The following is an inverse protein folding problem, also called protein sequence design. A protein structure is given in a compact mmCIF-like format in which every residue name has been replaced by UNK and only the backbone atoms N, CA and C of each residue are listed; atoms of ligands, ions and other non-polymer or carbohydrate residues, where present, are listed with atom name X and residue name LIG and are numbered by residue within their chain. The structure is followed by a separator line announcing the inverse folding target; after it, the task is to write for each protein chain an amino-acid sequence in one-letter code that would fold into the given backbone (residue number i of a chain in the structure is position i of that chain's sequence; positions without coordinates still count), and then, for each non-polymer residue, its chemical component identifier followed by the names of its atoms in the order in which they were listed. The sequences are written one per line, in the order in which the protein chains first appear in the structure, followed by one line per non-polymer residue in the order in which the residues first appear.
data_IF_247400668756
#
_entry.id   IF_247400668756
#
_cell.length_a   1.000
_cell.length_b   1.000
_cell.length_c   1.000
_cell.angle_alpha   90.00
_cell.angle_beta   90.00
_cell.angle_gamma   90.00
#
_symmetry.space_group_name_H-M   'P 1'
#
loop_
_entity.id
_entity.type
_entity.pdbx_description
1 polymer ?
#
# COMPACT_ATOMS: atom_id res chain seq x y z
N UNK A 1 17.21 28.26 12.90
CA UNK A 1 18.33 27.88 12.34
C UNK A 1 18.37 28.23 10.40
N UNK A 2 18.87 29.43 10.29
CA UNK A 2 19.11 30.00 8.91
C UNK A 2 20.24 28.82 8.54
N UNK A 3 19.52 28.28 7.05
CA UNK A 3 20.48 27.90 6.22
C UNK A 3 21.46 28.38 5.55
N UNK A 4 22.36 27.78 5.72
CA UNK A 4 24.09 28.49 4.92
C UNK A 4 24.03 28.24 3.34
N UNK A 5 24.72 28.92 3.01
CA UNK A 5 24.59 29.01 1.15
C UNK A 5 24.76 27.06 0.70
N UNK A 6 24.58 27.28 -0.42
CA UNK A 6 24.70 25.82 -0.99
C UNK A 6 26.14 25.34 -1.27
N UNK A 7 27.06 24.24 -0.99
CA UNK A 7 28.16 23.81 -0.72
C UNK A 7 28.63 23.74 -2.48
N UNK A 8 29.62 23.81 -2.67
CA UNK A 8 30.41 23.62 -4.21
C UNK A 8 29.89 22.19 -4.62
N UNK A 9 29.82 21.13 -4.01
CA UNK A 9 29.25 20.00 -4.54
C UNK A 9 27.74 19.90 -4.78
N UNK A 10 26.95 20.35 -4.75
CA UNK A 10 25.72 19.87 -5.01
C UNK A 10 25.47 19.02 -6.41
N UNK A 11 26.19 19.68 -7.69
CA UNK A 11 25.66 18.97 -9.05
C UNK A 11 26.49 17.43 -8.96
N UNK A 12 26.91 16.51 -8.10
CA UNK A 12 27.15 15.11 -8.12
C UNK A 12 26.33 14.42 -7.34
N UNK A 13 25.35 14.90 -6.72
CA UNK A 13 24.31 14.15 -6.25
C UNK A 13 22.60 13.61 -6.64
N UNK A 14 23.45 12.43 -7.66
CA UNK A 14 22.26 11.81 -8.53
C UNK A 14 20.85 10.87 -7.00
N UNK A 15 20.99 10.99 -5.62
CA UNK A 15 19.71 10.83 -4.94
C UNK A 15 19.34 11.51 -4.97
N UNK A 16 18.31 11.38 -5.69
CA UNK A 16 17.07 12.72 -5.39
C UNK A 16 16.02 12.15 -3.91
N UNK A 17 15.75 12.96 -3.42
CA UNK A 17 14.28 12.95 -2.17
C UNK A 17 13.99 11.63 -1.64
N UNK A 18 14.55 10.78 -2.64
CA UNK A 18 13.87 9.20 -2.35
C UNK A 18 14.35 7.86 -2.39
N UNK A 19 14.67 7.01 -1.64
CA UNK A 19 15.90 6.05 -1.25
C UNK A 19 15.67 5.05 -2.76
N UNK A 20 16.51 4.85 -3.11
CA UNK A 20 17.69 4.26 -4.52
C UNK A 20 17.01 3.20 -5.18
N UNK A 21 15.94 2.18 -4.16
CA UNK A 21 15.64 1.25 -4.98
C UNK A 21 14.83 1.32 -5.87
N UNK A 22 13.83 2.27 -6.43
CA UNK A 22 13.05 2.23 -6.96
C UNK A 22 14.03 2.17 -8.43
N UNK A 23 14.61 3.46 -8.65
CA UNK A 23 15.44 4.03 -9.58
C UNK A 23 16.28 3.11 -9.91
N UNK A 24 16.83 2.16 -9.09
CA UNK A 24 17.99 0.83 -9.21
C UNK A 24 16.99 -0.10 -10.34
N UNK A 25 15.53 -0.37 -9.79
CA UNK A 25 15.31 -1.22 -10.62
C UNK A 25 14.81 -1.11 -12.05
N UNK A 26 14.10 0.17 -12.08
CA UNK A 26 14.37 0.64 -13.53
C UNK A 26 16.02 0.87 -14.50
N UNK A 27 16.84 1.26 -13.64
CA UNK A 27 18.12 1.08 -14.47
C UNK A 27 18.21 -0.09 -14.72
N UNK A 28 18.18 -1.58 -13.88
CA UNK A 28 18.59 -2.83 -14.71
C UNK A 28 17.32 -3.28 -15.80
N UNK A 29 15.81 -2.85 -15.34
CA UNK A 29 14.82 -2.83 -16.27
C UNK A 29 15.57 -2.56 -18.07
N UNK A 30 15.88 -1.05 -17.30
CA UNK A 30 16.39 -0.42 -18.67
C UNK A 30 17.40 -0.97 -19.31
N UNK A 31 18.71 -1.07 -18.67
CA UNK A 31 19.44 -2.12 -18.83
C UNK A 31 19.43 -3.63 -19.95
N UNK A 32 18.90 -3.97 -19.67
CA UNK A 32 18.48 -5.03 -19.95
C UNK A 32 17.86 -5.83 -20.60
N UNK A 33 16.78 -4.85 -21.07
CA UNK A 33 15.83 -4.95 -22.08
C UNK A 33 16.00 -4.01 -23.18
N UNK A 34 16.29 -2.65 -23.07
CA UNK A 34 17.18 -1.48 -23.78
C UNK A 34 15.43 -0.53 -24.38
N UNK A 35 14.78 -0.55 -23.02
CA UNK A 35 13.75 0.28 -22.97
C UNK A 35 14.15 1.47 -22.44
N UNK A 36 13.24 2.52 -22.94
CA UNK A 36 13.55 4.10 -22.65
C UNK A 36 13.41 4.13 -21.00
N UNK A 37 13.83 4.73 -20.08
CA UNK A 37 13.23 4.78 -18.68
C UNK A 37 12.00 4.84 -18.24
N UNK A 38 11.31 5.38 -18.98
CA UNK A 38 9.85 5.58 -18.73
C UNK A 38 9.35 4.28 -18.98
N UNK A 39 9.05 3.16 -19.98
CA UNK A 39 8.77 2.00 -20.72
C UNK A 39 9.73 1.31 -19.45
N UNK A 40 10.52 1.28 -19.12
CA UNK A 40 11.16 0.05 -18.17
C UNK A 40 10.86 0.46 -16.92
N UNK A 41 9.90 1.84 -16.45
CA UNK A 41 9.30 2.11 -14.96
C UNK A 41 7.67 1.42 -15.21
N UNK A 42 7.13 1.17 -16.51
CA UNK A 42 6.26 1.07 -16.44
C UNK A 42 6.15 -0.94 -16.52
N UNK A 43 7.01 -1.47 -17.30
CA UNK A 43 7.51 -2.55 -16.83
C UNK A 43 7.86 -2.94 -15.56
N UNK A 44 8.60 -2.81 -15.14
CA UNK A 44 8.73 -2.77 -13.29
C UNK A 44 7.40 -2.95 -12.43
N UNK A 45 6.19 -2.04 -13.13
CA UNK A 45 5.04 -2.01 -12.20
C UNK A 45 4.58 -2.52 -12.51
N UNK A 46 4.22 -3.61 -14.04
CA UNK A 46 3.61 -4.40 -14.11
C UNK A 46 3.97 -5.73 -13.83
N UNK A 47 6.00 -6.41 -13.87
CA UNK A 47 5.99 -6.84 -13.26
C UNK A 47 5.57 -7.41 -11.70
N UNK A 48 5.73 -5.96 -10.63
CA UNK A 48 5.59 -6.14 -9.45
C UNK A 48 3.97 -6.45 -9.74
N UNK A 49 2.93 -5.78 -10.18
CA UNK A 49 2.00 -6.19 -10.19
C UNK A 49 1.50 -7.46 -10.52
N UNK A 50 2.20 -8.29 -11.43
CA UNK A 50 2.10 -9.83 -11.86
C UNK A 50 2.64 -10.75 -10.52
N UNK A 51 3.58 -10.22 -9.77
CA UNK A 51 4.31 -10.78 -8.56
C UNK A 51 3.09 -10.76 -7.58
N UNK A 52 2.16 -9.72 -8.05
CA UNK A 52 1.36 -9.45 -6.19
C UNK A 52 0.34 -10.50 -6.34
N UNK A 53 -0.38 -11.02 -8.29
CA UNK A 53 -1.10 -11.59 -8.21
C UNK A 53 -0.61 -13.16 -8.30
N UNK A 54 0.59 -13.87 -8.28
CA UNK A 54 1.04 -14.94 -8.07
C UNK A 54 1.22 -15.00 -6.30
N UNK A 55 1.66 -14.30 -5.62
CA UNK A 55 1.54 -14.30 -4.48
C UNK A 55 -0.03 -14.17 -3.82
N UNK A 56 -0.97 -13.55 -4.25
CA UNK A 56 -2.33 -13.86 -3.67
C UNK A 56 -2.70 -15.38 -4.30
N UNK A 57 -2.51 -15.61 -5.62
CA UNK A 57 -2.60 -17.15 -5.77
C UNK A 57 -1.95 -18.34 -4.92
N UNK A 58 -0.48 -18.12 -4.65
CA UNK A 58 0.07 -18.72 -3.45
C UNK A 58 -0.83 -18.76 -2.43
N UNK A 59 -1.30 -17.43 -2.05
CA UNK A 59 -1.66 -17.62 -0.38
C UNK A 59 -3.51 -17.72 -0.59
N UNK A 60 -4.04 -17.60 -1.43
CA UNK A 60 -5.73 -17.94 -1.64
C UNK A 60 -5.93 -19.21 -2.39
N UNK A 61 -5.38 -19.71 -3.59
CA UNK A 61 -5.43 -20.94 -4.58
C UNK A 61 -6.61 -20.30 -5.59
N UNK A 62 -7.69 -20.87 -5.62
CA UNK A 62 -8.72 -21.34 -6.19
C UNK A 62 -9.68 -19.89 -6.18
N UNK A 63 -9.86 -19.19 -4.69
CA UNK A 63 -10.49 -18.41 -4.71
C UNK A 63 -9.73 -16.39 -4.70
N UNK A 64 -8.62 -16.84 -5.03
CA UNK A 64 -7.49 -15.35 -5.29
C UNK A 64 -7.98 -14.45 -6.12
N UNK A 65 -8.66 -14.73 -7.07
CA UNK A 65 -9.64 -13.94 -8.30
C UNK A 65 -10.51 -12.90 -7.31
N UNK A 66 -11.33 -13.59 -6.34
CA UNK A 66 -12.19 -12.15 -5.38
C UNK A 66 -11.25 -11.59 -4.91
N UNK A 67 -10.28 -11.74 -3.92
CA UNK A 67 -9.14 -10.76 -3.55
C UNK A 67 -8.37 -9.74 -4.24
N UNK A 68 -8.04 -10.50 -5.55
CA UNK A 68 -7.25 -9.62 -6.37
C UNK A 68 -8.79 -8.56 -6.89
N UNK A 69 -10.13 -8.53 -7.27
CA UNK A 69 -10.68 -7.40 -7.58
C UNK A 69 -10.06 -6.15 -6.53
N UNK A 70 -9.37 -6.30 -5.61
CA UNK A 70 -8.61 -5.17 -4.77
C UNK A 70 -8.34 -4.40 -5.92
N UNK A 71 -7.02 -4.93 -6.71
CA UNK A 71 -6.46 -4.04 -7.74
C UNK A 71 -7.52 -3.47 -9.08
N UNK A 72 -8.66 -3.89 -8.89
CA UNK A 72 -9.25 -3.01 -10.10
C UNK A 72 -9.79 -2.00 -9.23
N UNK A 73 -9.98 -0.98 -8.70
CA UNK A 73 -10.00 0.37 -8.07
C UNK A 73 -8.69 0.78 -8.48
N UNK A 74 -9.89 2.32 -8.65
CA UNK A 74 -9.14 3.28 -9.28
C UNK A 74 -7.85 3.70 -8.94
N UNK A 75 -7.84 4.20 -7.50
CA UNK A 75 -6.60 4.23 -6.67
C UNK A 75 -5.39 3.22 -7.13
N UNK A 76 -5.65 2.07 -6.90
CA UNK A 76 -4.74 0.99 -7.43
C UNK A 76 -4.22 1.23 -8.49
N UNK A 77 -5.22 0.97 -9.49
CA UNK A 77 -4.74 0.99 -10.81
C UNK A 77 -4.07 2.44 -11.33
N UNK A 78 -4.09 3.85 -10.79
CA UNK A 78 -3.42 4.22 -10.81
C UNK A 78 -2.32 4.65 -10.27
N UNK A 79 -2.10 3.82 -9.29
CA UNK A 79 -0.59 3.76 -8.77
C UNK A 79 -0.10 2.58 -9.30
N UNK A 80 -0.68 1.81 -10.41
CA UNK A 80 0.53 0.66 -11.23
C UNK A 80 0.26 1.63 -12.29
N UNK A 81 -0.35 2.46 -12.76
CA UNK A 81 -0.43 3.33 -14.56
C UNK A 81 0.87 4.57 -14.42
N UNK A 82 1.37 4.87 -13.17
CA UNK A 82 2.44 5.98 -12.74
C UNK A 82 3.45 5.63 -12.61
N UNK A 83 4.36 5.84 -12.73
CA UNK A 83 6.08 6.12 -12.72
C UNK A 83 5.94 5.93 -11.32
N UNK A 84 6.21 5.15 -10.43
CA UNK A 84 6.06 5.33 -9.10
C UNK A 84 6.45 3.83 -8.26
N UNK A 85 7.33 4.81 -7.13
CA UNK A 85 7.55 3.19 -6.30
C UNK A 85 6.23 2.62 -5.23
N UNK A 86 5.58 3.44 -5.63
CA UNK A 86 4.38 2.56 -4.69
C UNK A 86 3.89 1.18 -5.18
N UNK A 87 3.80 1.17 -6.39
CA UNK A 87 3.68 -0.30 -6.96
C UNK A 87 4.49 -1.44 -6.90
N UNK A 88 5.91 -1.38 -6.96
CA UNK A 88 6.99 -2.52 -6.10
C UNK A 88 6.56 -2.14 -4.48
N UNK A 89 6.41 -1.38 -3.88
CA UNK A 89 6.28 -0.99 -2.38
C UNK A 89 5.27 -1.75 -1.83
N UNK A 90 3.81 -1.73 -2.44
CA UNK A 90 2.77 -2.56 -1.98
C UNK A 90 3.05 -3.94 -2.36
N UNK A 91 3.78 -4.49 -3.45
CA UNK A 91 3.91 -6.11 -3.60
C UNK A 91 5.03 -6.26 -2.14
N UNK A 92 5.58 -5.57 -1.58
CA UNK A 92 6.73 -6.03 -0.32
C UNK A 92 5.57 -5.87 0.61
N UNK A 93 4.91 -4.86 0.82
CA UNK A 93 3.30 -4.66 2.13
C UNK A 93 2.73 -6.04 2.36
N UNK A 94 2.78 -6.81 1.08
CA UNK A 94 1.78 -7.99 0.95
C UNK A 94 2.76 -9.16 1.22
N UNK A 95 3.94 -9.08 0.41
CA UNK A 95 4.77 -10.07 0.81
C UNK A 95 5.28 -9.97 2.58
N UNK A 96 4.95 -9.02 3.03
CA UNK A 96 5.63 -8.86 4.63
C UNK A 96 4.49 -9.66 5.21
N UNK A 97 3.07 -9.18 4.97
CA UNK A 97 1.85 -10.24 5.85
C UNK A 97 2.22 -11.53 5.59
N UNK A 98 1.76 -11.79 4.18
CA UNK A 98 2.23 -13.33 4.31
C UNK A 98 3.55 -13.95 4.69
N UNK A 99 4.61 -13.30 4.92
CA UNK A 99 5.64 -13.93 5.64
C UNK A 99 4.86 -14.04 7.37
N UNK A 100 4.73 -13.10 7.91
CA UNK A 100 4.45 -13.09 9.30
C UNK A 100 3.43 -14.00 9.18
N UNK A 101 1.99 -14.35 8.49
CA UNK A 101 0.98 -15.25 8.68
C UNK A 101 1.76 -16.43 8.27
N UNK A 102 3.16 -16.93 7.37
CA UNK A 102 3.32 -18.15 7.15
C UNK A 102 4.02 -18.69 8.80
N UNK A 103 4.86 -17.26 9.28
CA UNK A 103 5.37 -18.26 10.59
C UNK A 103 4.64 -18.49 11.54
N UNK A 104 3.38 -17.95 11.68
CA UNK A 104 2.14 -18.42 12.40
C UNK A 104 2.14 -19.71 12.17
N UNK A 105 2.07 -20.90 10.74
CA UNK A 105 1.53 -21.80 10.27
C UNK A 105 2.48 -22.86 10.40
N UNK A 106 4.22 -22.29 9.97
CA UNK A 106 4.93 -22.95 9.52
C UNK A 106 6.17 -22.29 11.03
N UNK A 107 6.46 -22.39 12.20
CA UNK A 107 7.08 -21.94 12.95
C UNK A 107 8.88 -22.40 12.92
N UNK A 108 8.90 -23.68 12.11
CA UNK A 108 10.08 -24.40 12.43
C UNK A 108 11.27 -23.60 10.80
N UNK A 109 10.76 -22.56 10.16
CA UNK A 109 11.74 -22.38 9.33
C UNK A 109 13.07 -21.71 9.95
N UNK A 110 13.63 -21.80 9.81
CA UNK A 110 15.09 -21.42 11.04
C UNK A 110 15.57 -19.94 9.86
N UNK A 111 14.84 -20.13 8.83
CA UNK A 111 15.55 -19.13 7.49
C UNK A 111 14.74 -17.97 7.29
N UNK A 112 13.23 -18.00 8.23
CA UNK A 112 12.18 -17.29 8.04
C UNK A 112 12.61 -15.18 8.01
N UNK A 113 13.50 -15.16 9.16
CA UNK A 113 14.42 -14.07 9.07
C UNK A 113 15.21 -13.61 8.24
N UNK A 114 15.52 -14.36 7.54
CA UNK A 114 16.51 -13.71 5.79
C UNK A 114 15.16 -13.23 5.24
N UNK A 115 13.81 -13.57 5.29
CA UNK A 115 13.00 -13.46 4.22
C UNK A 115 12.44 -11.68 4.49
N UNK A 116 12.19 -11.75 6.02
CA UNK A 116 11.71 -10.56 6.62
C UNK A 116 12.78 -9.32 6.56
N UNK A 117 13.42 -9.90 6.55
CA UNK A 117 14.69 -8.90 6.51
C UNK A 117 15.06 -8.16 5.61
N UNK A 118 15.26 -8.76 4.08
CA UNK A 118 14.86 -8.72 3.09
C UNK A 118 13.89 -7.81 2.35
N UNK A 119 12.84 -8.89 3.13
CA UNK A 119 11.51 -7.79 2.87
C UNK A 119 11.66 -6.08 3.27
N UNK A 120 12.03 -6.36 4.64
CA UNK A 120 12.18 -4.53 4.94
C UNK A 120 13.01 -3.62 4.79
N UNK A 121 14.12 -4.69 4.24
CA UNK A 121 15.28 -3.54 3.30
C UNK A 121 14.58 -3.24 2.21
N UNK A 122 13.76 -4.13 1.27
CA UNK A 122 13.31 -3.72 0.03
C UNK A 122 12.23 -2.57 0.39
N UNK A 123 11.28 -2.91 1.22
CA UNK A 123 10.51 -1.26 1.71
C UNK A 123 10.87 -0.22 2.38
N UNK A 124 12.24 -0.36 3.11
CA UNK A 124 12.84 1.02 2.54
C UNK A 124 13.58 1.73 2.06
N UNK A 125 13.82 0.83 0.86
CA UNK A 125 14.61 1.10 0.19
C UNK A 125 14.13 1.73 -1.29
N UNK A 126 12.74 1.28 -1.61
CA UNK A 126 11.81 1.95 -2.37
C UNK A 126 11.23 3.12 -1.72
N UNK A 127 11.04 3.09 -0.17
CA UNK A 127 10.37 4.36 0.63
C UNK A 127 10.77 4.54 1.95
N UNK A 128 11.21 5.64 2.12
CA UNK A 128 11.00 5.75 3.77
C UNK A 128 10.07 5.38 4.32
N UNK A 129 8.79 5.24 3.93
CA UNK A 129 7.64 4.77 4.69
C UNK A 129 7.79 3.30 4.88
N UNK A 130 8.76 2.28 4.60
CA UNK A 130 9.26 1.44 5.02
C UNK A 130 9.59 1.59 6.20
N UNK A 131 10.09 2.50 7.18
CA UNK A 131 10.49 2.32 8.28
C UNK A 131 9.23 2.07 8.99
N UNK A 132 8.10 2.31 9.09
CA UNK A 132 6.85 1.91 9.51
C UNK A 132 6.64 0.56 9.64
N UNK A 133 7.09 -0.17 9.04
CA UNK A 133 7.35 -1.55 9.23
C UNK A 133 8.69 -2.45 10.02
N UNK A 134 9.50 -1.22 10.14
CA UNK A 134 10.24 -1.63 11.14
C UNK A 134 9.63 -1.59 12.90
N UNK A 135 8.91 -0.90 13.05
CA UNK A 135 8.22 -0.51 13.98
C UNK A 135 7.19 -1.55 14.41
N UNK A 136 6.64 -1.96 12.92
CA UNK A 136 5.51 -3.46 13.64
C UNK A 136 6.33 -4.43 14.05
N UNK A 137 7.34 -4.68 12.90
CA UNK A 137 8.06 -6.16 13.27
C UNK A 137 8.36 -6.16 14.82
N UNK A 138 8.96 -5.07 15.42
CA UNK A 138 9.37 -4.50 16.54
C UNK A 138 8.28 -4.60 17.62
N UNK A 139 7.26 -4.09 17.68
CA UNK A 139 6.18 -4.34 18.29
C UNK A 139 5.37 -6.24 18.27
N UNK A 140 5.80 -6.87 16.95
CA UNK A 140 5.67 -7.96 17.15
C UNK A 140 6.31 -8.92 17.72
N UNK A 141 7.71 -8.43 17.92
CA UNK A 141 8.61 -9.00 18.87
C UNK A 141 8.84 -9.10 20.39
N UNK A 142 8.22 -7.99 20.53
CA UNK A 142 7.45 -7.76 21.76
C UNK A 142 6.40 -8.18 22.46
N UNK A 143 5.37 -8.57 21.62
CA UNK A 143 4.01 -9.38 21.44
C UNK A 143 4.55 -10.69 21.34
N UNK A 144 4.91 -11.60 20.61
CA UNK A 144 5.69 -13.11 20.84
C UNK A 144 6.91 -12.83 22.23
N UNK A 145 7.46 -12.20 22.98
CA UNK A 145 8.11 -12.81 23.76
C UNK A 145 7.08 -12.03 24.99
N UNK A 146 6.01 -11.17 24.89
CA UNK A 146 4.67 -11.69 26.15
C UNK A 146 4.32 -13.17 26.39
N UNK A 147 4.04 -13.47 24.61
CA UNK A 147 3.61 -14.86 24.70
C UNK A 147 4.27 -16.13 24.73
N UNK A 148 5.87 -15.89 25.28
CA UNK A 148 6.76 -16.75 25.26
C UNK A 148 7.24 -17.96 23.87
N UNK A 149 6.56 -16.92 22.57
CA UNK A 149 7.13 -17.41 21.74
C UNK A 149 8.40 -17.16 21.04
N UNK A 150 9.40 -17.77 22.18
CA UNK A 150 11.02 -17.43 21.86
C UNK A 150 11.63 -17.55 20.91
N UNK A 151 11.06 -18.59 19.76
CA UNK A 151 11.15 -18.45 18.35
C UNK A 151 11.01 -17.78 17.62
N UNK A 152 9.29 -17.18 17.54
CA UNK A 152 9.33 -15.88 17.04
C UNK A 152 9.95 -14.48 17.66
N UNK A 153 10.39 -14.42 19.00
CA UNK A 153 11.03 -13.04 19.33
C UNK A 153 12.13 -13.16 18.36
N UNK A 154 13.16 -14.33 18.16
CA UNK A 154 14.46 -14.59 17.51
C UNK A 154 14.17 -13.78 16.46
N UNK A 155 13.89 -14.61 15.44
CA UNK A 155 13.72 -14.09 14.13
C UNK A 155 13.22 -13.13 13.85
N UNK A 156 12.42 -12.32 14.76
CA UNK A 156 11.86 -10.65 14.61
C UNK A 156 13.27 -9.80 14.83
N UNK A 157 13.42 -10.39 16.02
CA UNK A 157 14.82 -9.56 16.84
C UNK A 157 15.68 -10.08 15.67
N UNK A 158 16.30 -10.89 15.29
CA UNK A 158 17.55 -11.13 14.37
C UNK A 158 17.12 -10.32 12.54
N UNK A 159 15.94 -10.65 12.36
CA UNK A 159 15.18 -9.41 11.32
C UNK A 159 15.54 -8.62 11.27
N UNK A 160 15.45 -7.25 12.40
CA UNK A 160 15.17 -6.21 12.75
C UNK A 160 16.57 -5.49 13.12
N UNK A 161 17.70 -6.21 13.82
CA UNK A 161 19.01 -6.33 13.81
C UNK A 161 19.50 -5.80 12.76
N UNK A 162 19.58 -6.96 12.04
CA UNK A 162 20.40 -7.03 10.52
C UNK A 162 19.65 -5.80 9.80
N UNK A 163 18.26 -5.37 9.75
CA UNK A 163 17.63 -4.39 9.13
C UNK A 163 17.94 -2.72 9.42
N UNK A 164 17.90 -2.23 10.66
CA UNK A 164 18.04 -1.43 11.56
C UNK A 164 19.99 -1.33 11.34
N UNK A 165 20.96 -2.43 10.91
CA UNK A 165 22.43 -1.88 10.69
C UNK A 165 22.21 -1.15 9.48
N UNK A 166 21.88 -2.21 8.49
CA UNK A 166 22.03 -2.13 7.03
C UNK A 166 21.51 -0.50 6.73
N UNK A 167 19.97 0.02 7.25
CA UNK A 167 19.24 0.74 6.87
C UNK A 167 20.21 2.51 7.48
N UNK A 168 21.10 1.99 8.87
CA UNK A 168 21.20 2.84 9.51
C UNK A 168 22.78 3.58 8.46
N UNK A 169 23.22 2.28 8.03
CA UNK A 169 24.73 2.20 6.94
C UNK A 169 24.28 3.15 6.18
N UNK A 170 23.23 2.84 5.49
CA UNK A 170 22.49 3.67 4.52
C UNK A 170 22.25 5.29 4.36
N UNK A 171 21.55 5.77 5.41
CA UNK A 171 21.43 7.00 6.38
C UNK A 171 22.50 7.55 6.38
N UNK A 172 23.70 6.81 6.36
CA UNK A 172 24.70 7.95 7.33
C UNK A 172 25.24 7.96 6.06
N UNK A 173 25.76 6.73 5.08
CA UNK A 173 26.03 7.18 3.53
C UNK A 173 25.49 7.89 3.20
N UNK A 174 23.90 8.79 3.10
CA UNK A 174 23.27 9.43 2.33
C UNK A 174 23.72 10.80 3.10
N UNK A 175 23.57 10.70 4.55
CA UNK A 175 24.28 12.18 4.93
C UNK A 175 25.74 12.58 4.77
N UNK A 176 26.05 11.83 4.56
CA UNK A 176 27.60 12.44 4.02
C UNK A 176 27.85 12.81 2.98
N UNK A 177 27.29 12.39 1.90
CA UNK A 177 27.01 12.41 0.43
C UNK A 177 26.19 13.76 0.01
N UNK A 178 24.75 13.74 0.71
CA UNK A 178 23.75 14.83 0.72
C UNK A 178 23.70 16.11 1.69
N UNK A 179 24.68 15.74 2.75
CA UNK A 179 24.44 16.54 3.79
C UNK A 179 22.74 16.08 4.39
N UNK A 180 21.95 16.04 4.36
CA UNK A 180 20.56 15.30 4.55
C UNK A 180 20.48 13.82 5.05
N UNK A 181 19.63 13.55 6.12
CA UNK A 181 19.54 11.23 6.27
C UNK A 181 18.44 11.47 5.37
N UNK A 182 17.90 12.30 4.53
CA UNK A 182 16.51 11.32 3.91
C UNK A 182 16.54 12.57 2.38
N UNK A 183 17.81 12.65 1.97
CA UNK A 183 18.05 13.99 0.54
C UNK A 183 17.34 14.86 0.65
N UNK A 184 17.57 15.66 -0.05
CA UNK A 184 18.00 17.08 -0.23
C UNK A 184 16.05 17.79 0.15
N UNK A 185 15.73 18.69 1.22
CA UNK A 185 14.35 18.74 1.22
C UNK A 185 14.36 20.09 0.80
N UNK A 186 13.27 19.83 -0.15
CA UNK A 186 12.14 21.30 -0.64
C UNK A 186 10.92 20.65 0.52
N UNK A 187 10.94 21.05 1.66
CA UNK A 187 9.76 21.11 2.20
C UNK A 187 9.02 21.96 1.86
N UNK A 188 7.77 21.61 1.13
CA UNK A 188 6.51 22.16 0.65
C UNK A 188 5.94 22.22 1.79
N UNK A 189 5.69 23.19 2.87
CA UNK A 189 4.84 23.22 3.78
C UNK A 189 3.69 23.51 3.33
N UNK A 190 3.08 22.40 2.60
CA UNK A 190 1.53 22.72 2.50
C UNK A 190 0.71 22.79 4.30
N UNK A 191 0.22 23.60 4.10
CA UNK A 191 -0.70 23.48 5.38
C UNK A 191 -2.00 22.89 4.65
N UNK A 192 -2.17 22.23 4.64
CA UNK A 192 -3.44 21.49 4.43
C UNK A 192 -4.48 21.77 5.34
N UNK A 193 -5.63 22.16 5.44
CA UNK A 193 -6.67 22.45 6.20
C UNK A 193 -7.01 21.07 6.31
N UNK A 194 -7.71 21.34 7.69
CA UNK A 194 -8.57 19.78 8.21
C UNK A 194 -9.51 19.12 7.49
N UNK A 195 -10.18 19.66 6.30
CA UNK A 195 -10.82 19.06 5.18
C UNK A 195 -10.04 18.44 4.29
N UNK A 196 -9.05 19.19 4.05
CA UNK A 196 -8.01 18.12 2.54
C UNK A 196 -7.64 17.10 3.47
N UNK A 197 -7.25 17.25 4.58
CA UNK A 197 -6.74 16.02 5.62
C UNK A 197 -8.17 14.69 5.75
N UNK A 198 -9.36 15.04 5.66
CA UNK A 198 -10.43 14.11 5.70
C UNK A 198 -10.46 13.72 4.54
N UNK A 199 -11.02 14.59 2.70
CA UNK A 199 -10.65 14.10 2.04
C UNK A 199 -10.01 13.06 1.09
N UNK A 200 -8.39 13.36 2.20
CA UNK A 200 -7.58 12.22 2.22
C UNK A 200 -7.66 10.82 2.78
N UNK A 201 -8.44 10.43 3.88
CA UNK A 201 -8.82 9.73 4.12
C UNK A 201 -9.94 8.33 3.53
N UNK A 202 -11.16 10.00 3.10
CA UNK A 202 -11.84 9.56 1.90
C UNK A 202 -11.71 8.85 0.60
N UNK A 203 -10.18 9.62 -0.06
CA UNK A 203 -9.77 9.08 -1.46
C UNK A 203 -8.95 7.69 -0.70
N UNK A 204 -8.73 7.52 0.15
CA UNK A 204 -7.60 6.10 0.62
C UNK A 204 -9.19 5.26 0.31
N UNK A 205 -9.95 5.50 1.18
CA UNK A 205 -11.22 4.72 1.32
C UNK A 205 -12.04 3.92 0.00
N UNK A 206 -11.66 5.65 -0.41
CA UNK A 206 -12.68 5.39 -1.90
C UNK A 206 -12.20 5.32 -3.13
N UNK A 207 -12.47 4.38 -3.64
CA UNK A 207 -11.95 4.27 -4.99
C UNK A 207 -12.66 5.42 -6.23
N UNK A 208 -12.40 6.56 -5.81
CA UNK A 208 -12.92 7.20 -6.48
C UNK A 208 -11.92 8.99 -6.37
N UNK A 209 -11.23 9.19 -7.12
CA UNK A 209 -10.72 10.25 -6.76
C UNK A 209 -11.34 11.70 -6.41
N UNK A 210 -11.42 12.44 -5.46
CA UNK A 210 -12.37 13.25 -4.77
C UNK A 210 -11.66 15.21 -5.30
N UNK A 211 -10.31 14.29 -6.33
CA UNK A 211 -9.65 15.83 -7.04
C UNK A 211 -9.59 16.00 -8.41
N UNK A 212 -10.85 15.29 -8.92
CA UNK A 212 -11.18 15.68 -10.61
C UNK A 212 -11.37 17.03 -10.40
N UNK A 213 -10.62 17.96 -11.23
CA UNK A 213 -10.59 19.24 -11.80
C UNK A 213 -12.15 19.80 -12.40
N UNK A 214 -12.96 19.02 -12.51
CA UNK A 214 -13.70 18.93 -12.93
C UNK A 214 -15.19 18.01 -12.42
N UNK A 215 -15.96 19.01 -11.14
CA UNK A 215 -16.76 18.51 -10.45
C UNK A 215 -18.24 18.53 -10.45
N UNK A 216 -17.83 17.80 -11.86
CA UNK A 216 -19.31 17.10 -12.39
C UNK A 216 -20.38 16.20 -11.47
N UNK A 217 -21.56 16.73 -11.16
CA UNK A 217 -22.66 16.03 -10.36
C UNK A 217 -22.79 14.16 -10.99
N UNK A 218 -21.85 13.63 -12.13
CA UNK A 218 -21.86 12.33 -12.03
C UNK A 218 -20.83 11.89 -11.49
N UNK A 219 -19.43 12.76 -10.76
CA UNK A 219 -18.78 12.16 -9.91
C UNK A 219 -19.00 12.05 -8.74
N UNK A 220 -19.58 13.02 -8.10
CA UNK A 220 -20.43 13.26 -6.85
C UNK A 220 -21.39 11.88 -6.34
N UNK A 221 -22.49 12.05 -7.54
CA UNK A 221 -23.68 10.49 -7.78
C UNK A 221 -22.65 9.29 -7.54
N UNK A 222 -21.32 9.29 -8.15
CA UNK A 222 -20.85 7.82 -8.29
C UNK A 222 -20.30 7.65 -6.71
N UNK A 223 -19.28 9.01 -6.16
CA UNK A 223 -18.76 8.95 -5.11
C UNK A 223 -19.79 8.31 -4.05
N UNK A 224 -21.21 9.35 -3.79
CA UNK A 224 -21.73 8.98 -2.74
C UNK A 224 -22.63 7.05 -2.92
N UNK A 225 -22.71 7.06 -3.82
CA UNK A 225 -23.55 5.42 -4.34
C UNK A 225 -22.17 4.36 -3.92
N UNK A 226 -20.54 4.75 -3.96
CA UNK A 226 -19.63 4.33 -3.23
C UNK A 226 -19.41 4.75 -1.71
N UNK A 227 -20.21 5.62 -1.24
CA UNK A 227 -20.20 5.64 0.28
C UNK A 227 -20.84 4.56 0.81
N UNK A 228 -22.37 4.70 0.19
CA UNK A 228 -23.36 4.36 0.39
C UNK A 228 -22.98 2.79 0.50
N UNK A 229 -22.45 2.17 -0.38
CA UNK A 229 -22.23 0.59 -0.59
C UNK A 229 -20.70 0.18 0.41
N UNK A 230 -19.75 0.91 0.80
CA UNK A 230 -18.82 0.91 2.17
C UNK A 230 -19.50 0.96 3.33
N UNK A 231 -20.74 1.67 3.53
CA UNK A 231 -21.26 1.87 4.67
C UNK A 231 -22.41 0.96 4.56
N UNK A 232 -23.17 -0.01 3.91
CA UNK A 232 -24.21 -0.83 3.52
C UNK A 232 -23.36 -2.29 3.92
N UNK A 233 -21.97 -1.89 3.19
CA UNK A 233 -20.81 -3.29 3.47
C UNK A 233 -20.64 -3.31 5.02
N UNK A 234 -20.14 -2.45 5.54
CA UNK A 234 -19.88 -2.24 7.01
C UNK A 234 -20.99 -2.59 8.05
N UNK A 235 -22.26 -2.27 7.61
CA UNK A 235 -23.70 -2.75 8.44
C UNK A 235 -23.73 -4.31 8.03
N UNK A 236 -23.60 -4.44 7.23
CA UNK A 236 -23.89 -6.14 6.41
C UNK A 236 -22.94 -7.06 7.50
N UNK A 237 -21.79 -6.32 7.75
CA UNK A 237 -20.76 -7.30 8.36
C UNK A 237 -20.94 -7.56 9.66
N UNK A 238 -21.32 -6.06 10.33
CA UNK A 238 -21.83 -6.18 11.78
C UNK A 238 -23.06 -6.70 12.11
N UNK A 239 -23.73 -6.63 11.03
CA UNK A 239 -25.21 -7.65 11.84
C UNK A 239 -25.31 -8.98 11.37
N UNK A 240 -24.29 -9.37 10.59
CA UNK A 240 -23.61 -10.69 10.64
C UNK A 240 -23.12 -11.02 11.56
N UNK A 241 -23.11 -10.42 13.02
CA UNK A 241 -22.86 -10.36 13.88
C UNK A 241 -22.23 -11.64 15.12
N UNK A 242 -20.81 -11.99 14.81
CA UNK A 242 -19.96 -12.91 15.73
C UNK A 242 -19.34 -13.89 14.98
N UNK A 243 -18.90 -13.63 13.09
CA UNK A 243 -18.08 -14.13 12.59
C UNK A 243 -16.99 -14.32 12.79
N UNK A 244 -16.22 -14.97 13.23
CA UNK A 244 -14.44 -15.25 13.92
C UNK A 244 -13.76 -14.81 13.16
N UNK A 245 -13.09 -13.67 13.03
CA UNK A 245 -12.12 -13.06 11.74
C UNK A 245 -11.49 -14.45 11.73
N UNK A 246 -10.69 -14.64 10.51
CA UNK A 246 -9.47 -15.53 10.25
C UNK A 246 -8.14 -15.00 10.95
N UNK A 247 -7.49 -15.81 11.59
CA UNK A 247 -5.77 -15.47 11.58
C UNK A 247 -5.55 -14.72 10.56
N UNK A 248 -5.68 -15.16 8.79
CA UNK A 248 -5.33 -13.81 7.69
C UNK A 248 -5.93 -12.83 7.75
N UNK A 249 -7.18 -12.54 7.99
CA UNK A 249 -8.09 -11.57 8.37
C UNK A 249 -7.61 -10.30 8.85
N UNK A 250 -7.63 -11.15 10.49
CA UNK A 250 -6.96 -9.96 11.72
C UNK A 250 -5.75 -9.46 11.73
N UNK A 251 -4.87 -10.19 10.85
CA UNK A 251 -3.56 -9.85 10.36
C UNK A 251 -3.80 -8.69 10.00
N UNK A 252 -4.06 -8.72 8.12
CA UNK A 252 -4.09 -8.01 7.29
C UNK A 252 -4.99 -6.52 8.09
N UNK A 253 -6.01 -6.69 8.24
CA UNK A 253 -6.83 -5.54 8.92
C UNK A 253 -5.72 -4.85 10.22
N UNK A 254 -5.14 -5.67 11.37
CA UNK A 254 -4.14 -5.19 12.09
C UNK A 254 -3.09 -4.27 11.73
N UNK A 255 -2.09 -5.14 10.43
CA UNK A 255 -1.51 -4.37 9.80
C UNK A 255 -2.13 -2.86 9.04
N UNK A 256 -2.92 -3.36 8.18
CA UNK A 256 -3.73 -1.65 7.92
C UNK A 256 -3.70 -0.31 9.40
N UNK A 257 -4.39 -0.71 10.25
CA UNK A 257 -4.77 -0.02 11.16
C UNK A 257 -3.71 0.35 11.50
N UNK A 258 -2.47 -0.25 12.45
CA UNK A 258 -1.22 0.01 12.07
C UNK A 258 -0.67 0.96 11.35
N UNK A 259 -0.51 1.05 10.13
CA UNK A 259 -0.01 1.76 9.37
C UNK A 259 -0.60 2.80 9.15
N UNK A 260 -1.59 3.07 9.19
CA UNK A 260 -3.10 3.83 9.22
C UNK A 260 -2.13 5.17 10.23
N UNK A 261 -2.48 4.14 11.82
CA UNK A 261 -2.36 4.85 12.56
C UNK A 261 -0.94 5.92 13.05
N UNK A 262 0.22 4.70 12.79
CA UNK A 262 1.18 5.23 12.38
C UNK A 262 2.04 6.86 11.47
N UNK A 263 1.27 6.46 10.42
CA UNK A 263 1.50 7.81 9.17
C UNK A 263 0.48 8.51 9.75
N UNK A 264 -0.37 8.71 9.94
CA UNK A 264 -1.48 10.01 11.09
C UNK A 264 -0.76 10.38 12.22
N UNK A 265 -0.24 9.67 13.03
CA UNK A 265 0.55 10.03 13.74
C UNK A 265 1.89 10.47 13.55
N UNK A 266 2.42 10.43 12.65
CA UNK A 266 3.75 11.04 11.74
C UNK A 266 3.37 12.31 11.66
N UNK A 267 2.43 12.46 10.34
CA UNK A 267 1.98 13.59 9.85
C UNK A 267 1.59 14.77 11.21
N UNK A 268 0.88 14.64 12.05
CA UNK A 268 0.30 14.71 13.35
C UNK A 268 1.79 15.75 13.72
N UNK A 269 2.99 14.61 13.88
CA UNK A 269 3.99 15.18 14.75
C UNK A 269 5.15 15.79 13.90
N UNK A 270 5.04 15.67 12.76
CA UNK A 270 5.68 16.20 10.89
C UNK A 270 4.87 16.57 10.46
N UNK A 271 4.48 17.89 10.36
CA UNK A 271 3.71 19.08 10.06
C UNK A 271 4.13 18.98 8.25
N UNK A 272 5.52 18.66 7.89
CA UNK A 272 6.07 18.70 6.87
C UNK A 272 5.93 17.99 5.25
N UNK A 273 5.33 16.73 6.36
CA UNK A 273 4.97 15.36 5.10
C UNK A 273 3.68 15.62 4.61
N UNK A 274 3.93 15.22 3.52
CA UNK A 274 2.59 15.91 2.09
C UNK A 274 1.53 14.45 1.98
N UNK A 275 0.44 14.62 2.46
CA UNK A 275 0.01 13.86 2.73
C UNK A 275 -1.46 13.58 1.73
N UNK A 276 -1.03 12.29 0.88
CA UNK A 276 -1.89 12.16 -0.46
C UNK A 276 -2.36 10.77 -0.57
N UNK A 277 -3.19 10.35 -1.12
CA UNK A 277 -3.69 9.48 -1.19
C UNK A 277 -3.09 7.90 -1.80
N UNK A 278 -1.65 8.57 -2.14
CA UNK A 278 -0.94 7.18 -2.49
C UNK A 278 0.24 6.90 -1.14
N UNK A 279 0.14 7.22 -0.08
CA UNK A 279 0.65 7.38 1.28
C UNK A 279 0.03 6.60 1.86
N UNK A 280 -1.36 6.24 1.60
CA UNK A 280 -2.41 5.38 2.38
C UNK A 280 -2.75 3.80 1.38
N UNK A 281 -2.35 4.16 0.60
CA UNK A 281 -2.05 2.85 -0.41
C UNK A 281 -2.17 1.61 0.43
N UNK A 282 -0.75 1.47 1.42
CA UNK A 282 -1.13 0.64 2.18
C UNK A 282 -2.33 -0.12 3.05
N UNK A 283 -2.35 1.29 3.70
CA UNK A 283 -3.61 1.65 4.69
C UNK A 283 -4.81 0.11 3.81
N UNK A 284 -5.00 0.97 2.73
CA UNK A 284 -6.10 0.97 1.69
C UNK A 284 -6.42 -0.82 0.88
N UNK A 285 -5.02 -1.04 0.69
CA UNK A 285 -5.13 -2.36 0.35
C UNK A 285 -4.97 -3.31 1.44
N UNK A 286 -4.03 -3.75 2.46
CA UNK A 286 -4.56 -4.23 3.48
C UNK A 286 -5.67 -4.63 3.93
N UNK A 287 -6.72 -3.40 4.11
CA UNK A 287 -7.86 -3.61 4.43
C UNK A 287 -9.15 -3.61 3.80
N UNK A 288 -8.72 -3.38 2.07
CA UNK A 288 -9.57 -4.08 1.28
C UNK A 288 -9.56 -5.81 1.47
N UNK A 289 -8.21 -6.44 1.11
CA UNK A 289 -7.40 -7.82 1.32
C UNK A 289 -8.12 -8.22 2.66
N UNK A 290 -7.85 -7.61 4.11
CA UNK A 290 -8.56 -8.65 5.00
C UNK A 290 -10.05 -8.49 4.86
N UNK A 291 -10.47 -7.73 4.41
CA UNK A 291 -12.07 -7.22 4.20
C UNK A 291 -12.83 -8.71 3.67
N UNK A 292 -11.87 -8.64 2.07
CA UNK A 292 -12.57 -9.60 1.36
C UNK A 292 -12.01 -11.29 1.55
N UNK A 293 -10.66 -11.45 2.68
CA UNK A 293 -10.64 -12.56 2.91
C UNK A 293 -11.78 -12.83 4.06
N UNK A 294 -12.60 -12.35 5.11
CA UNK A 294 -13.61 -12.18 5.83
C UNK A 294 -14.92 -12.51 4.53
N UNK A 295 -15.29 -12.29 3.55
CA UNK A 295 -16.23 -12.66 2.55
C UNK A 295 -16.04 -13.66 2.03
N UNK A 296 -14.72 -14.15 1.98
CA UNK A 296 -14.37 -15.35 1.11
C UNK A 296 -14.58 -16.41 2.17
N UNK A 297 -13.81 -16.37 3.22
CA UNK A 297 -14.37 -17.86 4.29
C UNK A 297 -15.69 -18.49 4.50
N UNK A 298 -16.54 -17.22 3.97
CA UNK A 298 -17.94 -17.78 4.50
C UNK A 298 -18.35 -18.34 3.24
N UNK A 299 -17.55 -19.82 2.64
CA UNK A 299 -18.80 -20.34 1.54
C UNK A 299 -20.37 -20.98 1.99
N UNK A 300 -20.92 -20.45 2.79
CA UNK A 300 -21.92 -20.58 3.57
C UNK A 300 -22.90 -20.20 2.55
N UNK A 301 -23.70 -20.78 1.43
CA UNK A 301 -24.60 -20.71 0.50
C UNK A 301 -25.88 -19.51 1.49
N UNK A 302 -25.33 -18.74 2.32
CA UNK A 302 -26.02 -17.84 2.93
C UNK A 302 -26.43 -16.56 1.51
N UNK A 303 -27.47 -16.33 1.14
CA UNK A 303 -28.27 -14.81 0.25
C UNK A 303 -27.26 -13.71 0.48
N UNK A 304 -26.30 -13.50 2.06
CA UNK A 304 -25.98 -12.53 2.31
C UNK A 304 -24.44 -12.89 1.64
N UNK A 305 -23.86 -13.80 2.15
CA UNK A 305 -22.48 -13.68 0.98
C UNK A 305 -22.52 -13.90 -0.39
N UNK A 306 -23.23 -14.01 -1.55
CA UNK A 306 -23.80 -13.24 -2.76
C UNK A 306 -24.21 -12.48 -2.93
N UNK A 307 -24.74 -11.44 -2.08
CA UNK A 307 -25.03 -9.97 -2.01
C UNK A 307 -23.88 -9.30 -1.89
N UNK A 308 -23.00 -9.60 -0.75
CA UNK A 308 -21.82 -9.21 -0.75
C UNK A 308 -20.82 -9.22 -1.63
N UNK A 309 -20.57 -10.69 -2.25
CA UNK A 309 -19.57 -10.77 -3.29
C UNK A 309 -20.03 -10.06 -4.83
N UNK A 310 -21.66 -10.22 -5.15
CA UNK A 310 -22.13 -9.52 -6.04
C UNK A 310 -21.96 -8.14 -5.95
N UNK A 311 -22.31 -7.07 -5.09
CA UNK A 311 -22.22 -5.57 -4.52
C UNK A 311 -21.15 -5.40 -4.72
N UNK A 312 -19.90 -6.21 -4.67
CA UNK A 312 -18.25 -5.90 -4.24
C UNK A 312 -18.11 -6.24 -5.96
N UNK A 313 -18.30 -7.05 -6.85
CA UNK A 313 -17.80 -6.93 -8.27
C UNK A 313 -18.61 -6.16 -9.30
N UNK A 314 -19.70 -5.22 -8.48
CA UNK A 314 -20.66 -4.79 -8.68
C UNK A 314 -19.77 -3.11 -8.94
N UNK A 315 -19.10 -3.13 -7.63
CA UNK A 315 -18.33 -1.81 -6.97
C UNK A 315 -17.17 -1.74 -7.75
N UNK A 316 -16.62 -3.18 -8.12
CA UNK A 316 -15.17 -2.88 -8.84
C UNK A 316 -15.53 -2.75 -10.67
N UNK A 317 -16.19 -2.90 -10.76
CA UNK A 317 -16.97 -2.52 -12.38
C UNK A 317 -17.17 -1.28 -12.49
N UNK A 318 -18.02 -0.33 -11.64
CA UNK A 318 -17.97 0.67 -10.97
C UNK A 318 -16.97 1.56 -11.10
N UNK A 319 -16.06 1.12 -10.54
CA UNK A 319 -14.49 1.55 -10.06
C UNK A 319 -13.34 1.67 -11.52
N UNK A 320 -13.40 0.55 -12.11
CA UNK A 320 -13.10 0.62 -13.86
C UNK A 320 -13.47 2.22 -14.66
N UNK A 321 -15.08 2.04 -14.47
CA UNK A 321 -15.60 2.96 -15.40
C UNK A 321 -15.82 4.13 -15.26
N UNK A 322 -15.53 4.81 -13.45
CA UNK A 322 -15.01 6.23 -13.32
C UNK A 322 -13.49 6.15 -13.47
N UNK A 323 -12.98 5.37 -14.23
CA UNK A 323 -11.49 5.42 -14.60
C UNK A 323 -11.52 6.09 -15.89
N UNK A 324 -12.59 5.85 -17.09
CA UNK A 324 -12.65 6.24 -18.12
C UNK A 324 -13.46 7.36 -18.37
N UNK A 325 -12.40 8.34 -19.36
CA UNK A 325 -12.73 10.04 -19.64
C UNK A 325 -14.32 10.34 -19.17
N UNK A 326 -14.60 11.00 -19.08
CA UNK A 326 -15.77 11.62 -19.06
C UNK A 326 -16.68 11.88 -20.76
N UNK A 327 -15.63 12.39 -21.40
CA UNK A 327 -16.16 12.63 -22.57
C UNK A 327 -16.49 11.37 -23.44
N UNK A 328 -15.38 9.91 -23.31
CA UNK A 328 -15.49 9.28 -23.64
C UNK A 328 -16.72 8.03 -22.74
N UNK A 329 -17.27 8.24 -21.68
CA UNK A 329 -18.94 7.88 -21.08
C UNK A 329 -19.60 8.24 -21.67
N UNK A 330 -19.58 9.62 -21.65
CA UNK A 330 -20.98 10.29 -22.42
C UNK A 330 -21.39 10.18 -23.72
N UNK A 331 -20.29 10.09 -24.78
CA UNK A 331 -20.69 9.85 -25.83
C UNK A 331 -20.95 8.72 -25.62
N UNK A 332 -20.43 7.24 -25.13
CA UNK A 332 -21.39 5.84 -25.48
C UNK A 332 -22.65 5.76 -24.44
N UNK A 333 -23.43 6.15 -23.70
CA UNK A 333 -24.73 6.67 -22.99
C UNK A 333 -25.20 7.49 -24.74
N UNK A 334 -24.77 8.57 -24.97
CA UNK A 334 -25.32 9.39 -25.90
C UNK A 334 -25.64 8.17 -26.94
N UNK A 335 -25.18 7.35 -27.58
CA UNK A 335 -24.84 6.40 -28.79
C UNK A 335 -26.33 5.10 -27.90
N UNK A 336 -26.11 4.75 -26.93
CA UNK A 336 -27.64 4.04 -26.42
C UNK A 336 -28.90 4.18 -26.35
N UNK A 337 -28.98 5.79 -26.26
CA UNK A 337 -30.43 6.39 -26.08
C UNK A 337 -31.12 6.82 -27.49
N UNK A 338 -29.74 6.89 -28.51
CA UNK A 338 -30.20 6.88 -30.00
C UNK A 338 -30.40 5.54 -30.53
#
# INVERSE_FOLDING_TARGET
MPFGPPGPNQHKVASANWPIGYSFLIHITSRTTGLSSLWASKLVNVIFLTLIFLLLYLWYNDNAWFVALTFVSYSSFEIFSHTWSEGPFLFFVILLAYLIYKQYDLPDSSRNWVYLCSCLLALFLLRYAGLVFLLLIGGLAIYCFWKKDLKGVKQYLMALSVATILIGTYLIYNYNVSGAIFGAHNVRMSALGQVDFFMTYLNAIGFARIYVESKDIVYYGITAFQFVLIVLFFVLLYHEGRRSLSHKSRLLLNMAFFYLLTISTLKLLIHAIDFDYRMMAPFSILLFLGVLTVIQKNESTSRINWVLKSGFIVFAVFSIIINLPNRYILSVLQNLIY
#
